data_IF_126139893576
#
_entry.id   IF_126139893576
#
_cell.length_a   1.000
_cell.length_b   1.000
_cell.length_c   1.000
_cell.angle_alpha   90.00
_cell.angle_beta   90.00
_cell.angle_gamma   90.00
#
_symmetry.space_group_name_H-M   'P 1'
#
loop_
_entity.id
_entity.type
_entity.pdbx_description
1 polymer ?
#
# COMPACT_ATOMS: atom_id res chain seq x y z
N UNK A 1 3.86 -0.49 -7.38
CA UNK A 1 4.51 1.15 -6.88
C UNK A 1 3.91 1.48 -7.92
N UNK A 2 5.22 1.36 -9.31
CA UNK A 2 5.37 1.99 -10.72
C UNK A 2 3.56 2.91 -11.16
N UNK A 3 2.77 1.68 -10.94
CA UNK A 3 1.22 2.02 -11.44
C UNK A 3 0.88 3.11 -10.67
N UNK A 4 1.04 3.33 -9.30
CA UNK A 4 0.71 4.06 -8.21
C UNK A 4 1.24 5.64 -8.50
N UNK A 5 2.90 5.82 -9.07
CA UNK A 5 3.22 6.48 -8.67
C UNK A 5 3.19 7.42 -10.16
N UNK A 6 2.70 6.37 -11.48
CA UNK A 6 2.23 7.14 -12.53
C UNK A 6 0.99 7.93 -12.71
N UNK A 7 -0.23 7.53 -11.80
CA UNK A 7 -1.45 8.01 -11.77
C UNK A 7 -1.10 9.24 -10.90
N UNK A 8 -0.55 9.01 -9.68
CA UNK A 8 -0.18 10.03 -8.88
C UNK A 8 0.34 11.57 -9.49
N UNK A 9 1.40 11.40 -10.30
CA UNK A 9 2.26 12.30 -11.02
C UNK A 9 1.07 13.00 -12.04
N UNK A 10 0.31 11.73 -13.05
CA UNK A 10 -0.29 11.87 -14.09
C UNK A 10 0.83 11.95 -15.77
N UNK A 11 0.52 12.65 -16.85
CA UNK A 11 1.42 12.54 -17.80
C UNK A 11 0.60 13.52 -18.71
N UNK A 12 0.69 14.44 -19.35
CA UNK A 12 0.51 15.77 -20.67
C UNK A 12 0.88 14.77 -21.57
N UNK A 13 1.85 14.36 -22.05
CA UNK A 13 2.26 13.63 -23.25
C UNK A 13 0.71 12.68 -23.69
N UNK A 14 0.03 11.83 -22.27
CA UNK A 14 -0.99 11.23 -22.77
C UNK A 14 -2.13 11.41 -22.37
N UNK A 15 -2.54 12.86 -21.82
CA UNK A 15 -3.63 13.37 -21.56
C UNK A 15 -4.30 12.91 -20.39
N UNK A 16 -2.89 12.53 -19.01
CA UNK A 16 -3.56 11.87 -17.68
C UNK A 16 -3.34 13.35 -16.96
N UNK A 17 -4.96 13.27 -16.62
CA UNK A 17 -4.29 14.29 -15.32
C UNK A 17 -3.70 13.28 -13.86
N UNK A 18 -3.43 14.16 -12.71
CA UNK A 18 -2.53 13.61 -11.97
C UNK A 18 -3.73 13.03 -11.14
N UNK A 19 -4.16 12.03 -9.98
CA UNK A 19 -4.82 11.56 -8.97
C UNK A 19 -4.35 11.82 -7.74
N UNK A 20 -5.03 12.21 -7.20
CA UNK A 20 -4.78 11.43 -5.23
C UNK A 20 -4.80 10.04 -5.53
N UNK A 21 -3.74 9.55 -4.76
CA UNK A 21 -3.50 7.98 -4.79
C UNK A 21 -3.38 7.53 -3.77
N UNK A 22 -4.28 6.74 -3.44
CA UNK A 22 -3.09 6.11 -1.84
C UNK A 22 -3.26 4.81 -2.29
N UNK A 23 -1.87 4.13 -1.86
CA UNK A 23 -1.44 2.66 -1.92
C UNK A 23 -1.61 2.04 -0.74
N UNK A 24 -2.11 1.27 -0.49
CA UNK A 24 -2.53 0.07 0.46
C UNK A 24 -1.02 -0.79 0.48
N UNK A 25 -0.43 -1.50 1.75
CA UNK A 25 0.66 -2.56 1.35
C UNK A 25 -0.43 -3.78 2.20
N UNK A 26 -0.63 -4.61 1.61
CA UNK A 26 -0.83 -5.87 2.47
C UNK A 26 0.02 -6.90 2.59
N UNK A 27 1.31 -6.62 2.51
CA UNK A 27 1.90 -7.49 2.48
C UNK A 27 2.88 -7.19 3.71
N UNK A 28 2.57 -8.58 4.21
CA UNK A 28 3.59 -7.80 5.91
C UNK A 28 5.13 -7.97 5.61
N UNK A 29 5.76 -8.18 4.39
CA UNK A 29 6.98 -8.09 4.12
C UNK A 29 6.98 -6.01 4.32
N UNK A 30 5.98 -5.58 3.84
CA UNK A 30 6.66 -4.01 4.24
C UNK A 30 7.15 -3.29 3.22
N UNK A 31 7.20 -3.92 1.88
CA UNK A 31 8.10 -3.80 0.87
C UNK A 31 7.79 -2.10 0.06
N UNK A 32 6.85 -1.65 0.43
CA UNK A 32 6.44 -0.15 -0.19
C UNK A 32 6.92 0.77 0.29
N UNK A 33 6.92 0.75 1.49
CA UNK A 33 7.24 1.65 2.76
C UNK A 33 8.83 2.11 2.60
N UNK A 34 9.38 0.47 2.36
CA UNK A 34 11.30 0.26 2.28
C UNK A 34 11.62 1.34 0.85
N UNK A 35 10.89 1.04 0.17
CA UNK A 35 10.95 1.36 -1.83
C UNK A 35 11.03 3.31 -1.12
N UNK A 36 10.29 3.84 -0.31
CA UNK A 36 10.23 5.61 -0.07
C UNK A 36 11.64 5.37 0.65
N UNK A 37 11.81 4.76 1.00
CA UNK A 37 13.26 4.92 2.47
C UNK A 37 13.02 5.18 3.48
N UNK A 38 11.64 4.57 3.70
CA UNK A 38 11.25 4.85 5.37
C UNK A 38 11.52 3.35 5.35
N UNK A 39 12.18 3.62 6.82
CA UNK A 39 12.27 2.37 7.98
C UNK A 39 11.33 2.04 9.09
N UNK A 40 10.33 1.09 8.59
CA UNK A 40 9.16 0.44 8.83
C UNK A 40 8.98 0.16 10.52
N UNK A 41 9.88 -0.01 10.96
CA UNK A 41 10.39 0.00 12.61
C UNK A 41 10.05 1.75 13.18
N UNK A 42 10.44 3.03 12.93
CA UNK A 42 10.26 3.84 13.15
C UNK A 42 8.93 4.68 12.93
N UNK A 43 7.99 4.09 11.90
CA UNK A 43 6.64 4.57 11.44
C UNK A 43 5.74 3.93 13.01
N UNK A 44 4.75 4.40 13.07
CA UNK A 44 3.64 4.19 13.98
C UNK A 44 2.49 4.52 13.04
N UNK A 45 1.17 4.33 13.29
CA UNK A 45 0.41 3.21 13.09
C UNK A 45 0.63 2.89 11.78
N UNK A 46 0.36 1.23 11.53
CA UNK A 46 0.41 0.26 10.16
C UNK A 46 -0.92 0.20 10.02
N UNK A 47 -0.67 -1.21 9.10
CA UNK A 47 -1.68 -1.48 8.64
C UNK A 47 -2.36 -2.74 9.40
N UNK A 48 -1.11 -3.36 10.13
CA UNK A 48 -1.54 -4.03 11.70
C UNK A 48 -2.44 -3.47 12.44
N UNK A 49 -2.40 -1.97 12.95
CA UNK A 49 -3.00 -1.28 13.99
C UNK A 49 -4.71 -1.37 13.47
N UNK A 50 -4.72 -1.21 12.56
CA UNK A 50 -5.73 -0.22 11.45
C UNK A 50 -7.21 -1.50 12.00
N UNK A 51 -6.42 -3.28 11.71
CA UNK A 51 -6.75 -4.45 11.34
C UNK A 51 -7.11 -5.00 12.75
N UNK A 52 -6.41 -4.69 13.54
CA UNK A 52 -6.44 -5.15 15.21
C UNK A 52 -7.73 -4.56 15.83
N UNK A 53 -7.55 -3.65 15.24
CA UNK A 53 -8.92 -2.88 16.18
C UNK A 53 -10.22 -3.56 15.87
N UNK A 54 -10.95 -3.23 16.92
CA UNK A 54 -12.43 -4.04 16.81
C UNK A 54 -12.77 -2.70 16.15
N UNK A 55 -14.36 -2.92 15.66
CA UNK A 55 -15.42 -1.83 14.91
C UNK A 55 -15.74 -0.54 16.09
N UNK A 56 -15.74 -1.03 17.11
CA UNK A 56 -16.15 0.03 18.32
C UNK A 56 -14.75 1.18 18.70
N UNK A 57 -13.92 0.84 18.35
CA UNK A 57 -12.30 1.50 19.00
C UNK A 57 -12.25 2.86 18.18
N UNK A 58 -13.12 3.87 18.35
CA UNK A 58 -13.32 5.56 17.53
C UNK A 58 -11.64 5.95 18.12
N UNK A 59 -10.90 5.57 18.22
CA UNK A 59 -9.68 6.69 18.27
C UNK A 59 -8.42 6.48 17.08
N UNK A 60 -8.28 5.64 16.21
CA UNK A 60 -7.55 5.44 15.13
C UNK A 60 -7.79 5.51 13.96
N UNK A 61 -8.08 6.16 13.23
CA UNK A 61 -8.51 6.59 11.46
C UNK A 61 -7.36 6.65 11.20
N UNK A 62 -7.56 6.17 9.63
CA UNK A 62 -7.13 5.93 8.33
C UNK A 62 -5.95 7.06 8.42
N UNK A 63 -6.28 8.37 8.29
CA UNK A 63 -5.30 9.47 8.38
C UNK A 63 -3.93 9.05 8.84
N UNK A 64 -4.33 8.35 10.68
CA UNK A 64 -3.40 8.40 11.60
C UNK A 64 -2.63 7.05 11.15
N UNK A 65 -2.66 6.42 9.76
CA UNK A 65 -2.07 5.27 9.62
C UNK A 65 -1.40 5.48 8.46
N UNK A 66 -1.67 6.71 7.61
CA UNK A 66 -1.19 6.83 6.29
C UNK A 66 0.10 8.14 5.97
N UNK A 67 0.86 7.31 5.45
CA UNK A 67 2.39 8.36 4.84
C UNK A 67 1.46 9.15 4.24
N UNK A 68 2.17 10.63 4.15
CA UNK A 68 1.59 11.99 3.11
C UNK A 68 2.75 11.71 2.29
N UNK A 69 2.42 12.50 1.29
CA UNK A 69 3.90 12.81 0.35
C UNK A 69 5.10 13.54 0.48
N UNK A 70 4.45 14.84 1.95
CA UNK A 70 5.52 15.59 2.02
C UNK A 70 6.98 14.64 2.94
N UNK A 71 6.29 13.49 3.96
CA UNK A 71 6.81 12.73 4.59
C UNK A 71 7.65 11.51 4.08
N UNK A 72 7.03 11.14 2.79
CA UNK A 72 7.75 10.19 1.81
C UNK A 72 8.86 11.06 1.05
N UNK A 73 8.28 11.50 0.65
CA UNK A 73 9.65 12.51 0.15
C UNK A 73 10.84 13.20 0.86
N UNK A 74 11.04 13.25 2.33
CA UNK A 74 11.95 13.75 3.57
C UNK A 74 12.28 12.60 3.38
N UNK A 75 12.05 10.92 3.54
CA UNK A 75 12.45 9.63 3.67
C UNK A 75 13.28 9.33 2.50
N UNK A 76 12.84 9.29 1.30
CA UNK A 76 13.77 9.12 0.21
C UNK A 76 14.70 10.10 0.15
N UNK A 77 15.07 11.60 0.51
CA UNK A 77 15.90 12.15 0.49
C UNK A 77 16.76 11.82 1.76
N UNK A 78 16.38 11.37 2.62
CA UNK A 78 17.23 10.92 3.90
C UNK A 78 17.65 9.70 3.47
N UNK A 79 17.26 9.04 3.02
CA UNK A 79 17.86 7.38 2.13
C UNK A 79 18.76 8.02 1.38
N UNK A 80 18.78 8.64 0.08
CA UNK A 80 19.45 9.14 -0.62
C UNK A 80 20.89 9.79 -0.05
N UNK A 81 21.05 10.59 0.75
CA UNK A 81 22.07 10.60 1.93
C UNK A 81 22.87 10.01 2.26
N UNK A 82 22.02 9.02 3.15
CA UNK A 82 22.79 7.90 3.43
C UNK A 82 23.69 7.57 2.47
N UNK A 83 22.92 7.03 1.72
CA UNK A 83 23.95 6.33 0.25
C UNK A 83 24.38 7.03 -0.16
N UNK A 84 25.01 8.17 0.01
CA UNK A 84 25.81 9.34 -0.50
C UNK A 84 26.41 10.19 0.29
N UNK A 85 27.25 9.61 0.78
CA UNK A 85 27.99 10.09 2.10
C UNK A 85 29.08 10.94 1.55
N UNK A 86 29.61 12.22 1.83
CA UNK A 86 30.47 12.99 1.25
C UNK A 86 29.97 14.01 -0.46
N UNK A 87 29.02 13.37 -0.73
CA UNK A 87 28.82 14.37 -2.01
C UNK A 87 27.99 15.33 -1.52
N UNK A 88 28.80 16.89 -1.76
CA UNK A 88 28.76 18.33 -1.29
C UNK A 88 27.40 18.93 -2.19
N UNK A 89 26.58 18.27 -3.37
CA UNK A 89 25.68 18.52 -3.78
C UNK A 89 24.19 17.88 -2.90
N UNK A 90 23.45 18.05 -2.38
CA UNK A 90 22.08 17.35 -1.52
C UNK A 90 21.72 16.30 -2.66
N UNK A 91 20.74 16.29 -2.27
CA UNK A 91 19.67 15.23 -3.21
C UNK A 91 18.85 15.64 -4.51
N UNK A 92 18.97 15.59 -5.54
CA UNK A 92 18.19 15.52 -6.55
C UNK A 92 16.82 16.28 -6.21
N UNK A 93 16.94 17.83 -6.72
CA UNK A 93 15.53 18.61 -7.12
C UNK A 93 13.95 17.32 -7.45
N UNK A 94 14.29 16.49 -8.27
CA UNK A 94 13.40 15.85 -8.25
C UNK A 94 12.95 14.63 -7.37
N UNK A 95 13.89 14.60 -6.64
CA UNK A 95 13.08 13.31 -5.60
C UNK A 95 11.88 14.26 -5.23
N UNK A 96 10.68 14.15 -5.13
CA UNK A 96 9.72 14.56 -5.02
C UNK A 96 8.17 13.75 -4.98
N UNK A 97 7.27 13.56 -4.00
CA UNK A 97 6.17 12.22 -4.01
C UNK A 97 5.37 13.80 -4.08
N UNK A 98 4.16 13.28 -4.84
CA UNK A 98 3.25 14.32 -5.72
C UNK A 98 1.92 13.49 -5.40
N UNK A 99 0.48 13.72 -4.73
CA UNK A 99 -0.70 12.99 -4.94
C UNK A 99 -0.45 11.70 -4.47
N UNK A 100 0.51 11.13 -3.54
CA UNK A 100 0.35 9.64 -3.48
C UNK A 100 0.88 9.52 -1.83
N UNK A 101 -0.15 9.23 -1.09
CA UNK A 101 0.09 8.54 0.23
C UNK A 101 0.40 7.02 0.34
N UNK A 102 0.86 6.73 1.17
CA UNK A 102 1.11 4.96 1.73
C UNK A 102 0.70 4.56 2.87
N UNK A 103 -0.27 3.76 2.56
CA UNK A 103 -0.82 3.00 4.24
C UNK A 103 0.42 1.66 4.44
N UNK A 104 1.45 1.39 5.29
CA UNK A 104 2.10 0.60 4.98
C UNK A 104 1.85 -0.48 6.06
N UNK A 105 2.28 -1.57 5.68
CA UNK A 105 2.45 -2.84 6.24
C UNK A 105 3.60 -2.97 7.09
N UNK A 106 3.94 -3.91 8.09
CA UNK A 106 5.01 -4.96 8.99
C UNK A 106 4.90 -5.83 9.16
N UNK A 107 5.73 -6.20 9.80
CA UNK A 107 6.02 -7.65 10.03
C UNK A 107 4.97 -8.38 11.11
N UNK A 108 4.13 -7.64 11.78
CA UNK A 108 2.94 -8.30 12.88
C UNK A 108 1.57 -8.40 11.93
N UNK A 109 1.49 -7.73 10.75
CA UNK A 109 0.34 -7.97 10.07
C UNK A 109 0.41 -9.27 10.13
N UNK A 110 0.93 -10.48 10.14
CA UNK A 110 1.53 -11.82 9.76
C UNK A 110 0.53 -12.70 10.68
N UNK A 111 0.43 -11.99 12.04
CA UNK A 111 0.18 -12.41 12.94
C UNK A 111 -1.86 -12.38 13.02
N UNK A 112 -2.09 -11.34 12.20
CA UNK A 112 -3.75 -10.71 12.34
C UNK A 112 -4.21 -11.99 11.54
N UNK A 113 -3.95 -12.69 10.68
CA UNK A 113 -4.63 -13.68 9.93
C UNK A 113 -4.83 -14.97 10.61
N UNK A 114 -4.17 -14.69 11.92
CA UNK A 114 -4.92 -15.90 13.47
C UNK A 114 -5.44 -15.41 14.34
N UNK A 115 -5.27 -14.09 14.25
CA UNK A 115 -6.44 -12.76 15.54
C UNK A 115 -7.48 -13.17 14.76
N UNK A 116 -7.56 -13.08 13.56
CA UNK A 116 -9.25 -12.76 12.85
C UNK A 116 -9.92 -13.83 12.43
N UNK A 117 -9.14 -15.26 12.42
CA UNK A 117 -9.30 -16.56 12.50
C UNK A 117 -10.89 -16.99 12.49
N UNK A 118 -11.57 -16.85 14.01
CA UNK A 118 -12.60 -16.39 14.08
C UNK A 118 -13.33 -15.49 14.99
N UNK A 119 -13.24 -14.44 14.27
CA UNK A 119 -13.75 -13.65 14.24
C UNK A 119 -15.14 -13.33 12.91
N UNK A 120 -15.93 -12.60 13.12
CA UNK A 120 -17.50 -12.73 12.25
C UNK A 120 -16.99 -11.31 10.85
N UNK A 121 -16.80 -11.40 9.85
CA UNK A 121 -16.70 -9.99 9.22
C UNK A 121 -15.69 -10.12 9.21
N UNK A 122 -14.47 -11.10 9.38
CA UNK A 122 -13.07 -10.77 9.43
C UNK A 122 -12.59 -10.49 7.81
N UNK A 123 -13.38 -11.20 6.86
CA UNK A 123 -12.66 -10.79 5.20
C UNK A 123 -13.33 -9.48 4.78
N UNK A 124 -14.10 -8.40 5.72
CA UNK A 124 -14.41 -7.40 5.26
C UNK A 124 -13.87 -6.38 6.05
N UNK A 125 -12.70 -6.38 6.54
CA UNK A 125 -12.05 -5.53 7.39
C UNK A 125 -11.29 -4.67 7.00
N UNK A 126 -10.65 -4.56 5.59
CA UNK A 126 -10.39 -3.47 4.69
C UNK A 126 -11.20 -2.98 4.45
N UNK A 127 -12.21 -3.13 4.03
CA UNK A 127 -12.99 -2.51 2.91
C UNK A 127 -13.76 -1.93 4.43
N UNK A 128 -14.28 -1.95 5.36
CA UNK A 128 -14.56 -1.03 6.38
C UNK A 128 -13.40 -0.09 7.14
N UNK A 129 -12.12 -0.70 6.78
CA UNK A 129 -11.39 0.70 7.22
C UNK A 129 -11.14 1.95 5.44
N UNK A 130 -11.05 1.14 4.49
CA UNK A 130 -11.19 2.11 3.77
C UNK A 130 -12.41 2.77 3.20
N UNK A 131 -13.40 2.76 3.55
CA UNK A 131 -14.82 3.42 3.57
C UNK A 131 -15.05 4.83 3.86
N UNK A 132 -14.01 4.94 5.37
CA UNK A 132 -13.76 6.42 5.38
C UNK A 132 -12.88 6.96 4.38
N UNK A 133 -12.18 6.84 3.57
CA UNK A 133 -10.83 7.37 2.70
C UNK A 133 -11.12 7.53 1.40
N UNK A 134 -12.53 7.05 0.75
CA UNK A 134 -13.37 6.67 -0.46
C UNK A 134 -13.28 8.29 -1.18
N UNK A 135 -14.05 9.42 -0.29
CA UNK A 135 -14.27 10.42 -0.91
C UNK A 135 -12.86 11.29 -0.85
N UNK A 136 -11.68 10.83 0.01
CA UNK A 136 -10.30 11.39 -0.15
C UNK A 136 -9.16 11.26 -1.50
N UNK A 137 -9.84 10.01 -1.67
CA UNK A 137 -8.68 9.47 -2.94
C UNK A 137 -9.44 9.23 -4.43
N UNK A 138 -8.79 9.43 -5.20
CA UNK A 138 -9.09 9.40 -6.71
C UNK A 138 -9.30 7.63 -6.79
N UNK A 139 -8.03 7.45 -6.55
CA UNK A 139 -8.06 5.69 -6.56
C UNK A 139 -7.38 4.97 -5.38
N UNK A 140 -7.48 4.08 -5.02
CA UNK A 140 -7.17 3.19 -3.81
C UNK A 140 -6.54 1.89 -5.05
N UNK A 141 -5.12 2.04 -4.51
CA UNK A 141 -4.19 0.48 -5.07
C UNK A 141 -3.79 -0.46 -3.85
N UNK A 142 -4.44 -1.38 -3.67
CA UNK A 142 -3.99 -2.66 -2.85
C UNK A 142 -3.20 -3.47 -2.98
N UNK A 143 -1.81 -3.38 -2.63
CA UNK A 143 -0.56 -4.62 -2.92
C UNK A 143 -0.82 -5.43 -2.20
N UNK A 144 -1.20 -7.03 -2.44
CA UNK A 144 -1.66 -7.92 -1.90
C UNK A 144 0.01 -8.96 -1.77
N UNK A 145 -0.41 -9.69 -0.56
CA UNK A 145 0.51 -10.57 -0.70
C UNK A 145 0.66 -11.84 -1.51
N UNK A 146 1.67 -12.78 -2.25
CA UNK A 146 1.25 -13.39 -2.72
C UNK A 146 0.76 -14.92 -2.79
N UNK A 147 0.28 -15.17 -1.11
CA UNK A 147 -0.56 -16.36 -1.02
C UNK A 147 -1.89 -16.01 -0.66
N UNK A 148 -2.85 -16.79 -1.12
CA UNK A 148 -4.35 -16.91 -1.15
C UNK A 148 -4.50 -16.86 0.60
N UNK A 149 -4.28 -15.97 1.38
CA UNK A 149 -4.48 -15.75 2.70
C UNK A 149 -5.52 -14.82 3.01
N UNK A 150 -6.03 -14.85 4.27
CA UNK A 150 -6.86 -13.54 4.92
C UNK A 150 -6.98 -12.36 4.30
N UNK A 151 -5.67 -11.89 4.41
CA UNK A 151 -4.91 -10.82 3.72
C UNK A 151 -5.21 -10.63 2.56
N UNK A 152 -5.22 -11.32 1.16
CA UNK A 152 -5.39 -11.63 -0.10
C UNK A 152 -7.10 -11.06 -0.35
N UNK A 153 -7.60 -11.59 0.56
CA UNK A 153 -9.99 -12.39 0.75
C UNK A 153 -10.24 -10.71 1.18
N UNK A 154 -9.27 -10.23 2.17
CA UNK A 154 -9.67 -8.56 2.45
C UNK A 154 -9.56 -7.75 1.39
N UNK A 155 -8.81 -7.85 0.78
CA UNK A 155 -7.72 -6.81 -0.84
C UNK A 155 -9.18 -7.32 -1.77
N UNK A 156 -9.81 -8.83 -1.89
CA UNK A 156 -10.35 -8.74 -2.95
C UNK A 156 -11.96 -8.18 -2.65
N UNK A 157 -11.91 -8.43 -1.20
CA UNK A 157 -13.41 -8.12 -1.13
C UNK A 157 -13.58 -6.09 -0.70
N UNK A 158 -12.86 -5.64 -0.99
CA UNK A 158 -12.13 -4.30 -0.63
C UNK A 158 -12.27 -3.44 -2.24
N UNK A 159 -11.93 -3.97 -2.85
CA UNK A 159 -11.44 -3.63 -4.72
C UNK A 159 -12.82 -3.81 -5.13
N UNK A 160 -13.01 -2.63 -6.40
CA UNK A 160 -13.68 -2.50 -7.38
C UNK A 160 -13.35 -3.82 -8.70
N UNK A 161 -11.74 -3.51 -8.71
CA UNK A 161 -10.92 -3.71 -9.69
C UNK A 161 -10.13 -5.12 -9.26
N UNK A 162 -9.47 -5.71 -10.41
CA UNK A 162 -8.57 -6.87 -9.73
C UNK A 162 -7.73 -6.90 -10.93
N UNK A 163 -6.18 -6.01 -11.09
CA UNK A 163 -5.28 -5.93 -11.71
C UNK A 163 -4.27 -6.79 -11.24
N UNK A 164 -4.19 -8.06 -13.11
CA UNK A 164 -3.00 -8.96 -12.45
C UNK A 164 -2.36 -9.15 -13.55
N UNK A 165 -0.68 -8.81 -13.33
CA UNK A 165 0.72 -8.44 -13.70
C UNK A 165 0.87 -9.33 -14.17
N UNK A 166 0.88 -9.99 -15.81
CA UNK A 166 1.22 -11.50 -15.99
C UNK A 166 2.66 -11.30 -16.83
N UNK A 167 3.47 -11.67 -17.09
CA UNK A 167 4.48 -11.97 -17.71
C UNK A 167 4.73 -12.69 -18.62
N UNK A 168 4.58 -13.03 -20.12
CA UNK A 168 4.47 -13.64 -21.51
C UNK A 168 5.73 -14.52 -21.32
N UNK A 169 5.30 -15.47 -20.19
CA UNK A 169 5.90 -16.30 -20.29
C UNK A 169 5.20 -17.97 -19.88
N UNK A 170 5.71 -18.92 -20.06
CA UNK A 170 5.00 -20.13 -20.15
C UNK A 170 4.06 -20.45 -18.91
N UNK A 171 4.72 -20.41 -17.81
CA UNK A 171 4.60 -21.11 -16.40
C UNK A 171 3.60 -19.51 -15.55
N UNK A 172 3.21 -18.27 -16.18
CA UNK A 172 2.65 -17.47 -15.97
C UNK A 172 1.16 -17.95 -16.33
N UNK A 173 1.02 -18.56 -17.48
CA UNK A 173 -0.35 -19.18 -17.52
C UNK A 173 -1.02 -19.85 -17.24
N UNK A 174 -0.28 -20.94 -16.39
CA UNK A 174 -0.70 -21.85 -15.65
C UNK A 174 -0.81 -21.39 -14.41
N UNK A 175 -0.42 -20.79 -13.34
CA UNK A 175 -1.01 -19.84 -12.30
C UNK A 175 -2.01 -18.96 -12.68
N UNK A 176 -2.38 -18.27 -13.60
CA UNK A 176 -3.34 -17.51 -13.64
C UNK A 176 -4.89 -18.18 -13.86
N UNK A 177 -4.52 -19.65 -14.38
CA UNK A 177 -5.86 -20.29 -14.53
C UNK A 177 -6.35 -20.59 -12.87
N UNK A 178 -5.09 -21.16 -12.04
CA UNK A 178 -5.61 -20.80 -10.41
C UNK A 178 -5.88 -19.73 -9.98
N UNK A 179 -5.85 -18.75 -10.07
CA UNK A 179 -6.02 -17.65 -9.36
C UNK A 179 -7.55 -17.39 -9.83
N UNK A 180 -7.75 -17.25 -11.35
CA UNK A 180 -8.96 -17.02 -11.72
C UNK A 180 -10.16 -18.20 -11.09
N UNK A 181 -9.65 -19.42 -11.03
CA UNK A 181 -10.50 -20.00 -10.33
C UNK A 181 -10.91 -19.79 -9.19
N UNK A 182 -10.13 -19.02 -8.33
CA UNK A 182 -10.36 -18.79 -6.68
C UNK A 182 -10.92 -17.21 -6.61
N UNK A 183 -11.40 -16.29 -7.50
CA UNK A 183 -12.16 -15.59 -7.72
C UNK A 183 -13.38 -15.54 -7.87
#
# INVERSE_FOLDING_TARGET
MNLASALSLGSEKYGISSRRVLLVDMDPKGNVATTFGVDKRTVGPTMNELFSRGVDSSSLRLEDCTLGPDFLTGSMKASWRKSNPGKSRGPPNHIAVRNLWVLPADMDLSGIEVDLATRVGRENRLKLALSEAMDSFDVIIIDTPASLGLLTVNALCAAEWVLIPIQAEFYALEGMGQLISAI
#
